data_IF_599593986296
#
_entry.id   IF_599593986296
#
_cell.length_a   1.000
_cell.length_b   1.000
_cell.length_c   1.000
_cell.angle_alpha   90.00
_cell.angle_beta   90.00
_cell.angle_gamma   90.00
#
_symmetry.space_group_name_H-M   'P 1'
#
loop_
_entity.id
_entity.type
_entity.pdbx_description
1 polymer ?
#
# COMPACT_ATOMS: atom_id res chain seq x y z
N UNK A 1 -6.23 3.21 -31.61
CA UNK A 1 -7.23 3.73 -30.31
C UNK A 1 -8.16 2.57 -28.92
N UNK A 2 -7.21 0.96 -29.90
CA UNK A 2 -7.63 0.27 -28.49
C UNK A 2 -6.71 -0.26 -27.78
N UNK A 3 -5.82 0.42 -27.39
CA UNK A 3 -4.85 0.09 -26.03
C UNK A 3 -4.70 1.01 -24.68
N UNK A 4 -5.79 1.75 -25.18
CA UNK A 4 -5.71 2.93 -24.23
C UNK A 4 -6.74 2.52 -22.74
N UNK A 5 -7.76 1.64 -23.25
CA UNK A 5 -8.68 0.80 -22.05
C UNK A 5 -8.44 0.09 -21.54
N UNK A 6 -7.40 -1.06 -22.05
CA UNK A 6 -6.90 -2.66 -21.38
C UNK A 6 -6.23 -1.85 -20.36
N UNK A 7 -5.70 -0.71 -20.21
CA UNK A 7 -4.48 -0.57 -19.42
C UNK A 7 -5.27 0.85 -17.76
N UNK A 8 -6.83 1.17 -18.32
CA UNK A 8 -7.39 1.64 -17.39
C UNK A 8 -8.23 0.28 -16.80
N UNK A 9 -8.63 -0.13 -17.45
CA UNK A 9 -9.47 -1.79 -16.50
C UNK A 9 -8.72 -2.51 -15.79
N UNK A 10 -7.11 -2.57 -15.93
CA UNK A 10 -6.30 -2.96 -15.19
C UNK A 10 -6.07 -1.91 -13.93
N UNK A 11 -5.50 -1.06 -14.23
CA UNK A 11 -5.43 0.84 -12.83
C UNK A 11 -6.84 0.32 -12.26
N UNK A 12 -8.14 0.04 -12.61
CA UNK A 12 -9.29 0.03 -11.86
C UNK A 12 -9.50 -0.85 -11.00
N UNK A 13 -8.93 -2.13 -11.72
CA UNK A 13 -9.19 -3.75 -10.79
C UNK A 13 -7.90 -3.82 -9.80
N UNK A 14 -6.82 -3.27 -9.78
CA UNK A 14 -5.82 -3.41 -8.69
C UNK A 14 -5.88 -2.55 -7.52
N UNK A 15 -6.23 -1.39 -8.08
CA UNK A 15 -6.63 -0.98 -6.40
C UNK A 15 -7.53 -1.25 -5.59
N UNK A 16 -8.65 -2.23 -6.09
CA UNK A 16 -9.81 -2.58 -5.63
C UNK A 16 -9.36 -4.18 -5.26
N UNK A 17 -7.89 -4.64 -5.43
CA UNK A 17 -7.08 -6.17 -4.71
C UNK A 17 -6.34 -5.64 -3.65
N UNK A 18 -6.25 -4.19 -3.36
CA UNK A 18 -5.36 -4.18 -1.94
C UNK A 18 -6.63 -3.82 -1.17
N UNK A 19 -6.32 -4.82 0.06
CA UNK A 19 -7.35 -5.14 1.02
C UNK A 19 -7.15 -4.11 2.13
N UNK A 20 -7.92 -3.06 2.84
CA UNK A 20 -7.77 -2.79 3.64
C UNK A 20 -7.83 -3.62 5.49
N UNK A 21 -6.47 -4.16 5.88
CA UNK A 21 -7.02 -4.37 6.97
C UNK A 21 -8.01 -4.07 8.19
N UNK A 22 -8.12 -2.91 8.16
CA UNK A 22 -8.82 -2.01 8.89
C UNK A 22 -10.50 -1.98 8.77
N UNK A 23 -10.58 -1.97 7.28
CA UNK A 23 -12.55 -1.50 7.39
C UNK A 23 -12.92 -3.14 6.72
N UNK A 24 -12.28 -4.11 7.01
CA UNK A 24 -12.41 -5.30 6.17
C UNK A 24 -12.43 -5.67 4.92
N UNK A 25 -12.34 -4.07 3.95
CA UNK A 25 -12.81 -4.37 2.48
C UNK A 25 -11.55 -3.85 1.70
N UNK A 26 -12.07 -4.35 0.29
CA UNK A 26 -10.97 -3.60 -0.64
C UNK A 26 -10.93 -2.12 -0.58
N UNK A 27 -9.80 -1.42 -0.64
CA UNK A 27 -9.44 0.12 -1.10
C UNK A 27 -10.29 0.41 -2.30
N UNK A 28 -11.15 1.56 -1.83
CA UNK A 28 -11.64 2.18 -2.94
C UNK A 28 -10.92 3.34 -3.97
N UNK A 29 -11.50 3.64 -5.10
CA UNK A 29 -10.63 4.52 -6.41
C UNK A 29 -10.03 5.65 -5.69
N UNK A 30 -10.99 6.21 -4.99
CA UNK A 30 -10.67 7.56 -4.27
C UNK A 30 -9.82 7.40 -2.91
N UNK A 31 -9.25 6.25 -2.26
CA UNK A 31 -8.79 5.70 -0.90
C UNK A 31 -6.96 6.23 -1.37
N UNK A 32 -6.46 6.67 -0.61
CA UNK A 32 -5.34 6.96 -0.72
C UNK A 32 -4.12 5.78 -0.17
N UNK A 33 -3.40 4.90 -0.97
CA UNK A 33 -3.00 3.79 -0.41
C UNK A 33 -1.38 4.69 0.20
N UNK A 34 -1.30 4.28 1.20
CA UNK A 34 0.27 5.03 1.85
C UNK A 34 1.26 4.06 2.14
N UNK A 35 2.44 3.68 1.55
CA UNK A 35 3.01 2.86 1.55
C UNK A 35 4.70 3.31 3.04
N UNK A 36 4.65 3.06 3.77
CA UNK A 36 6.21 3.72 4.76
C UNK A 36 6.89 3.17 4.13
N UNK A 37 8.61 3.99 4.10
CA UNK A 37 9.69 3.51 3.55
C UNK A 37 10.47 3.53 4.60
N UNK A 38 11.13 2.65 4.92
CA UNK A 38 11.91 2.82 6.41
C UNK A 38 13.70 2.32 5.25
N UNK A 39 14.70 2.74 6.42
CA UNK A 39 15.85 2.58 5.79
C UNK A 39 16.51 1.10 6.22
N UNK A 40 17.74 0.46 4.88
CA UNK A 40 17.95 -0.85 5.18
C UNK A 40 18.67 -0.84 6.46
N UNK A 41 19.34 -2.10 6.68
CA UNK A 41 19.66 -2.57 7.95
C UNK A 41 20.81 -3.74 7.14
N UNK A 42 21.71 -3.67 7.48
CA UNK A 42 23.28 -4.33 7.34
C UNK A 42 22.76 -6.23 7.65
N UNK A 43 21.43 -6.14 8.77
CA UNK A 43 21.74 -7.48 9.20
C UNK A 43 19.97 -7.24 9.44
N UNK A 44 18.92 -8.75 9.76
CA UNK A 44 17.92 -8.32 9.75
C UNK A 44 17.21 -8.08 11.24
N UNK A 45 18.17 -8.56 11.79
CA UNK A 45 18.01 -8.27 13.30
C UNK A 45 17.96 -7.03 13.85
N UNK A 46 18.32 -5.78 12.54
CA UNK A 46 18.11 -4.47 13.11
C UNK A 46 17.31 -3.99 12.62
N UNK A 47 16.73 -4.83 11.64
CA UNK A 47 15.65 -3.99 10.80
C UNK A 47 14.36 -4.37 11.61
N UNK A 48 13.98 -5.02 12.64
CA UNK A 48 12.74 -5.52 12.78
C UNK A 48 12.67 -4.29 14.14
N UNK A 49 13.43 -3.40 14.77
CA UNK A 49 13.01 -2.13 15.94
C UNK A 49 12.49 -1.24 15.09
N UNK A 50 13.13 -1.07 13.33
CA UNK A 50 12.30 -0.21 12.89
C UNK A 50 11.03 -0.34 12.22
N UNK A 51 10.98 -1.70 11.99
CA UNK A 51 9.80 -2.18 11.54
C UNK A 51 8.73 -2.23 11.95
N UNK A 52 8.95 -2.61 13.76
CA UNK A 52 8.10 -2.59 14.77
C UNK A 52 7.55 -0.88 14.97
N UNK A 53 8.67 -0.24 14.90
CA UNK A 53 8.06 1.27 15.10
C UNK A 53 7.76 1.91 14.35
N UNK A 54 7.83 1.74 12.47
CA UNK A 54 6.92 2.23 11.83
C UNK A 54 5.60 1.29 11.60
N UNK A 55 5.57 0.12 12.26
CA UNK A 55 3.81 -0.72 12.12
C UNK A 55 3.30 -0.06 13.22
N UNK A 56 3.45 0.13 14.43
CA UNK A 56 2.88 1.34 15.27
C UNK A 56 2.59 2.73 14.57
N UNK A 57 3.25 3.54 14.23
CA UNK A 57 3.16 4.69 13.28
C UNK A 57 2.12 4.52 12.84
N UNK A 58 2.38 3.46 11.86
CA UNK A 58 1.54 3.36 10.35
C UNK A 58 0.71 2.24 10.54
N UNK A 59 -0.28 2.07 11.55
CA UNK A 59 -1.15 1.17 11.24
C UNK A 59 -2.09 0.82 10.07
N UNK A 60 -2.58 1.39 9.87
CA UNK A 60 -3.25 1.42 7.99
C UNK A 60 -2.29 0.67 6.93
N UNK A 61 -0.63 0.60 6.86
CA UNK A 61 0.17 -0.46 6.19
C UNK A 61 -0.58 -1.68 6.05
N UNK A 62 -0.34 -1.86 4.78
CA UNK A 62 -0.74 -3.28 4.56
C UNK A 62 0.71 -3.54 3.29
N UNK A 63 1.67 -2.76 3.91
CA UNK A 63 3.20 -3.28 3.57
C UNK A 63 3.74 -1.86 3.90
N UNK A 64 5.45 -2.61 3.86
CA UNK A 64 6.77 -1.44 4.00
C UNK A 64 8.01 -2.18 2.73
N UNK A 65 8.26 -0.89 2.46
CA UNK A 65 9.11 -0.57 1.63
C UNK A 65 10.39 -0.53 2.59
N UNK A 66 11.43 -1.28 2.07
CA UNK A 66 12.48 -1.08 2.75
C UNK A 66 13.71 -0.70 2.01
N UNK A 67 14.00 0.84 1.86
CA UNK A 67 14.76 0.98 0.94
C UNK A 67 16.62 -0.04 0.21
N UNK A 68 16.67 -0.10 -0.72
CA UNK A 68 17.43 -1.26 -1.13
C UNK A 68 17.81 -2.31 -1.13
N UNK A 69 16.09 -2.58 -0.77
CA UNK A 69 16.32 -4.39 -0.43
C UNK A 69 14.91 -4.75 -1.05
N UNK A 70 13.33 -4.14 -0.36
CA UNK A 70 12.35 -4.09 -1.24
C UNK A 70 11.08 -4.54 -0.77
N UNK A 71 10.09 -4.83 -0.91
CA UNK A 71 8.78 -4.78 -0.75
C UNK A 71 8.58 -5.87 0.29
N UNK A 72 7.93 -5.29 1.65
CA UNK A 72 6.96 -6.48 2.53
C UNK A 72 5.87 -6.27 2.57
N UNK A 73 4.76 -7.77 2.75
CA UNK A 73 3.49 -7.51 2.45
C UNK A 73 2.61 -8.22 2.85
N UNK A 74 1.50 -7.71 3.50
CA UNK A 74 1.07 -8.75 4.77
C UNK A 74 -0.26 -8.70 4.61
N UNK A 75 -1.35 -9.83 4.97
CA UNK A 75 -2.71 -9.89 5.10
C UNK A 75 -2.88 -11.16 6.20
N UNK A 76 -4.28 -11.32 6.20
CA UNK A 76 -4.81 -12.09 6.85
C UNK A 76 -4.55 -13.76 6.32
N UNK A 77 -4.63 -13.58 5.19
CA UNK A 77 -4.05 -15.13 4.79
C UNK A 77 -3.09 -14.69 3.67
N UNK A 78 -2.58 -15.62 3.45
CA UNK A 78 -1.42 -15.81 2.24
C UNK A 78 -1.97 -15.68 0.94
N UNK A 79 -3.05 -16.11 0.54
CA UNK A 79 -3.43 -15.67 -0.79
C UNK A 79 -3.58 -14.17 -0.89
N UNK A 80 -4.25 -13.72 0.45
CA UNK A 80 -4.74 -11.57 0.36
C UNK A 80 -3.44 -11.05 0.13
N UNK A 81 -1.67 -11.78 1.14
CA UNK A 81 -0.99 -11.00 1.07
C UNK A 81 -0.33 -11.21 -0.25
N UNK A 82 -0.69 -12.65 -1.34
CA UNK A 82 0.49 -12.57 -2.54
C UNK A 82 -0.54 -11.48 -3.32
N UNK A 83 -2.10 -11.34 -3.50
CA UNK A 83 -2.70 -10.82 -4.23
C UNK A 83 -2.46 -9.09 -3.81
N UNK A 84 -2.53 -8.51 -2.44
CA UNK A 84 -1.66 -7.19 -2.50
C UNK A 84 -0.56 -7.09 -3.05
N UNK A 85 0.51 -7.88 -2.66
CA UNK A 85 2.34 -8.12 -3.50
C UNK A 85 2.24 -7.47 -4.90
N UNK A 86 0.80 -8.22 -5.81
CA UNK A 86 0.88 -7.76 -7.26
C UNK A 86 0.46 -6.71 -7.25
N UNK A 87 -0.69 -6.19 -6.39
CA UNK A 87 -1.37 -4.38 -6.84
C UNK A 87 -0.29 -3.69 -6.67
N UNK A 88 0.91 -4.12 -5.45
CA UNK A 88 0.93 -2.78 -4.95
C UNK A 88 2.41 -2.56 -5.92
N UNK A 89 3.09 -4.01 -6.22
CA UNK A 89 4.04 -3.75 -7.25
C UNK A 89 3.56 -3.33 -8.61
N UNK A 90 2.81 -3.27 -9.21
CA UNK A 90 2.05 -2.48 -10.64
C UNK A 90 1.70 -1.42 -10.11
N UNK A 91 0.81 -0.86 -8.62
CA UNK A 91 1.07 0.45 -8.10
C UNK A 91 2.68 1.37 -8.13
N UNK A 92 3.51 0.63 -7.95
CA UNK A 92 4.79 0.80 -7.62
C UNK A 92 5.25 1.43 -9.42
N UNK A 93 5.44 0.40 -10.04
CA UNK A 93 5.57 0.77 -11.71
C UNK A 93 5.13 1.77 -12.43
N UNK A 94 4.01 2.02 -11.92
CA UNK A 94 2.97 3.22 -12.68
C UNK A 94 3.14 4.59 -12.04
N UNK A 95 3.75 4.40 -10.11
CA UNK A 95 4.15 5.09 -9.80
C UNK A 95 5.64 6.16 -10.35
N UNK A 96 6.24 5.48 -10.82
CA UNK A 96 7.50 5.33 -11.21
C UNK A 96 7.45 6.07 -12.78
N UNK A 97 6.54 5.51 -13.77
CA UNK A 97 6.15 6.32 -14.95
C UNK A 97 5.40 7.86 -14.60
N UNK A 98 4.88 7.69 -13.41
CA UNK A 98 4.16 9.02 -13.53
C UNK A 98 5.20 10.22 -13.22
N UNK A 99 5.66 9.86 -12.21
CA UNK A 99 7.19 10.91 -11.53
C UNK A 99 8.01 10.97 -12.73
N UNK A 100 8.24 10.45 -13.84
CA UNK A 100 8.68 10.32 -14.82
C UNK A 100 8.13 11.22 -16.07
N UNK A 101 6.82 10.92 -16.13
CA UNK A 101 6.18 11.87 -16.88
C UNK A 101 5.65 13.22 -16.42
N UNK A 102 6.00 13.73 -15.01
CA UNK A 102 5.41 14.65 -14.11
C UNK A 102 4.11 14.85 -13.84
N UNK A 103 3.55 13.73 -13.65
CA UNK A 103 2.33 13.22 -13.48
C UNK A 103 2.49 13.26 -11.82
N UNK A 104 1.36 14.13 -11.03
CA UNK A 104 1.35 14.21 -9.45
C UNK A 104 0.67 12.30 -9.29
N UNK A 105 1.32 12.50 -7.94
CA UNK A 105 0.51 10.71 -7.62
C UNK A 105 -0.43 10.81 -7.19
N UNK A 106 -1.04 12.24 -6.47
CA UNK A 106 -2.16 12.47 -5.36
C UNK A 106 -2.44 13.38 -5.78
N UNK A 107 -4.46 13.64 -6.20
CA UNK A 107 -4.70 14.35 -5.94
C UNK A 107 -4.94 15.74 -5.20
N UNK A 108 -4.52 17.11 -5.62
CA UNK A 108 -4.37 17.52 -4.72
C UNK A 108 -5.79 18.39 -3.93
N UNK A 109 -6.85 17.74 -4.27
CA UNK A 109 -8.22 17.38 -3.56
C UNK A 109 -8.03 16.91 -2.24
N UNK A 110 -7.75 15.91 -1.90
CA UNK A 110 -7.62 15.22 -0.93
C UNK A 110 -6.75 14.41 -0.22
N UNK A 111 -6.81 15.78 1.00
CA UNK A 111 -5.46 16.00 2.38
C UNK A 111 -6.71 15.58 3.56
N UNK A 112 -8.18 15.57 3.23
CA UNK A 112 -8.46 15.06 4.23
C UNK A 112 -8.96 13.56 3.92
N UNK A 113 -7.98 13.02 4.87
CA UNK A 113 -7.45 11.82 5.52
C UNK A 113 -8.79 10.96 5.52
N UNK A 114 -8.96 10.17 5.11
CA UNK A 114 -10.16 9.04 5.32
C UNK A 114 -10.65 8.57 6.77
N UNK A 115 -10.93 8.95 7.88
CA UNK A 115 -11.49 9.60 8.59
C UNK A 115 -12.49 8.37 8.72
N UNK A 116 -12.53 7.31 8.20
CA UNK A 116 -13.77 6.55 8.75
C UNK A 116 -13.90 6.54 10.32
N UNK A 117 -14.28 6.99 11.15
CA UNK A 117 -14.17 6.86 12.35
C UNK A 117 -15.01 5.68 13.66
N UNK A 118 -15.45 4.90 12.55
CA UNK A 118 -16.13 3.94 13.27
C UNK A 118 -16.35 2.62 13.39
N UNK A 119 -15.13 1.94 13.73
CA UNK A 119 -14.81 0.82 13.32
C UNK A 119 -14.09 0.04 14.54
N UNK A 120 -13.95 -0.78 15.16
CA UNK A 120 -13.59 -2.09 16.07
C UNK A 120 -12.38 -2.15 15.52
N UNK A 121 -11.47 -1.70 15.91
CA UNK A 121 -9.79 -1.40 15.44
C UNK A 121 -9.21 -3.11 15.58
N UNK A 122 -9.45 -3.58 14.40
CA UNK A 122 -8.24 -5.42 14.94
C UNK A 122 -6.94 -4.82 14.36
N UNK A 123 -6.14 -4.66 14.78
CA UNK A 123 -4.53 -5.15 13.89
C UNK A 123 -3.98 -6.00 13.80
N UNK A 124 -3.68 -6.31 12.75
CA UNK A 124 -2.85 -7.90 12.04
C UNK A 124 -1.64 -8.52 13.15
N UNK A 125 -0.79 -7.58 13.62
CA UNK A 125 0.30 -7.78 14.61
C UNK A 125 -0.35 -7.49 16.32
N UNK A 126 -1.26 -6.27 16.35
CA UNK A 126 -1.38 -6.38 17.84
C UNK A 126 -3.11 -6.66 18.15
N UNK A 127 -3.38 -7.79 18.95
CA UNK A 127 -4.55 -8.27 19.19
C UNK A 127 -5.15 -7.91 20.69
#
# INVERSE_FOLDING_TARGET
>A
MYQNDHNRNKQLVLILGVYDPFTGKNLNYDDILTIPIIENQTKEEHLLPALDECLKANQRACAVLVRNHGLFVWGTTWEKAKIMAECIDYLLDLAIDMIRYGIPLVKDSVMEGSAHPDEEYRHIFYQ
#
